data_IF_705192310554
#
_entry.id   IF_705192310554
#
_cell.length_a   1.000
_cell.length_b   1.000
_cell.length_c   1.000
_cell.angle_alpha   90.00
_cell.angle_beta   90.00
_cell.angle_gamma   90.00
#
_symmetry.space_group_name_H-M   'P 1'
#
loop_
_entity.id
_entity.type
_entity.pdbx_description
1 polymer ?
#
# COMPACT_ATOMS: atom_id res chain seq x y z
N UNK A 1 37.79 0.71 -36.81
CA UNK A 1 36.59 0.69 -35.29
C UNK A 1 36.57 0.09 -34.06
N UNK A 2 36.81 0.60 -33.18
CA UNK A 2 37.00 0.63 -31.83
C UNK A 2 36.69 -0.96 -31.32
N UNK A 3 36.76 -1.82 -30.65
CA UNK A 3 36.41 -2.85 -30.24
C UNK A 3 35.18 -2.87 -29.42
N UNK A 4 34.23 -3.95 -29.34
CA UNK A 4 33.26 -3.53 -28.61
C UNK A 4 32.99 -4.64 -27.71
N UNK A 5 33.00 -4.16 -26.13
CA UNK A 5 33.20 -5.28 -24.94
C UNK A 5 31.99 -4.77 -24.61
N UNK A 6 30.90 -6.20 -25.13
CA UNK A 6 29.56 -6.66 -24.29
C UNK A 6 30.01 -6.88 -23.10
N UNK A 7 29.61 -6.02 -22.22
CA UNK A 7 29.51 -5.79 -20.68
C UNK A 7 28.79 -7.24 -20.00
N UNK A 8 27.35 -7.18 -20.52
CA UNK A 8 25.94 -7.89 -20.05
C UNK A 8 25.42 -8.43 -20.97
N UNK A 9 25.07 -9.75 -21.29
CA UNK A 9 23.80 -9.91 -22.26
C UNK A 9 22.84 -10.95 -21.52
N UNK A 10 21.61 -10.32 -21.54
CA UNK A 10 20.24 -11.20 -21.20
C UNK A 10 19.56 -11.21 -21.89
N UNK A 11 19.42 -12.05 -22.64
CA UNK A 11 18.39 -12.61 -23.72
C UNK A 11 17.17 -13.37 -22.88
N UNK A 12 16.34 -12.96 -22.70
CA UNK A 12 14.85 -12.98 -22.16
C UNK A 12 13.88 -13.45 -23.23
N UNK A 13 13.51 -14.79 -23.58
CA UNK A 13 12.62 -15.37 -24.32
C UNK A 13 11.24 -14.29 -24.14
N UNK A 14 10.84 -14.58 -25.25
CA UNK A 14 9.21 -13.64 -25.35
C UNK A 14 8.27 -14.72 -24.39
N UNK A 15 8.52 -15.82 -24.29
CA UNK A 15 7.73 -16.88 -23.61
C UNK A 15 7.98 -17.01 -22.07
N UNK A 16 8.94 -16.65 -21.52
CA UNK A 16 9.17 -16.55 -20.24
C UNK A 16 9.03 -14.97 -20.10
N UNK A 17 8.85 -14.17 -20.60
CA UNK A 17 8.53 -12.91 -19.85
C UNK A 17 7.08 -12.93 -19.89
N UNK A 18 5.87 -13.44 -20.71
CA UNK A 18 4.57 -14.08 -20.46
C UNK A 18 4.57 -14.31 -19.38
N UNK A 19 4.93 -15.80 -19.23
CA UNK A 19 5.02 -16.72 -18.30
C UNK A 19 4.98 -15.73 -16.74
N UNK A 20 6.28 -14.68 -16.65
CA UNK A 20 6.48 -14.40 -15.60
C UNK A 20 5.27 -12.98 -15.31
N UNK A 21 4.76 -12.53 -16.17
CA UNK A 21 4.04 -11.55 -16.20
C UNK A 21 2.67 -12.29 -15.84
N UNK A 22 2.17 -13.43 -16.41
CA UNK A 22 1.09 -14.03 -15.68
C UNK A 22 1.08 -14.47 -14.20
N UNK A 23 2.58 -15.22 -14.08
CA UNK A 23 2.24 -15.78 -12.50
C UNK A 23 2.53 -14.53 -11.74
N UNK A 24 2.81 -13.11 -12.18
CA UNK A 24 3.12 -12.04 -11.34
C UNK A 24 1.45 -11.66 -11.01
N UNK A 25 0.81 -11.38 -12.32
CA UNK A 25 -0.21 -10.92 -11.85
C UNK A 25 -1.08 -11.74 -11.34
N UNK A 26 -1.27 -12.84 -11.44
CA UNK A 26 -1.90 -13.93 -10.64
C UNK A 26 -1.09 -13.90 -9.13
N UNK A 27 -0.34 -13.88 -8.36
CA UNK A 27 0.48 -13.64 -7.16
C UNK A 27 -0.26 -12.19 -6.48
N UNK A 28 -0.58 -11.52 -7.58
CA UNK A 28 -1.03 -10.05 -7.29
C UNK A 28 -2.34 -10.07 -6.82
N UNK A 29 -3.23 -10.78 -7.29
CA UNK A 29 -4.99 -11.34 -6.94
C UNK A 29 -5.04 -12.27 -5.83
N UNK A 30 -4.15 -13.21 -5.95
CA UNK A 30 -4.11 -14.19 -4.86
C UNK A 30 -3.92 -13.56 -3.22
N UNK A 31 -2.97 -12.97 -3.98
CA UNK A 31 -2.54 -12.33 -2.49
C UNK A 31 -3.43 -10.93 -2.26
N UNK A 32 -3.38 -10.20 -2.48
CA UNK A 32 -4.63 -8.98 -2.80
C UNK A 32 -6.14 -9.83 -1.92
N UNK A 33 -6.32 -10.74 -2.65
CA UNK A 33 -7.83 -11.55 -1.81
C UNK A 33 -7.60 -12.27 -0.43
N UNK A 34 -6.63 -12.76 -0.11
CA UNK A 34 -6.13 -13.45 0.84
C UNK A 34 -6.12 -12.22 1.76
N UNK A 35 -5.57 -11.49 1.70
CA UNK A 35 -5.36 -10.20 2.54
C UNK A 35 -6.42 -9.63 2.59
N UNK A 36 -7.45 -9.24 1.64
CA UNK A 36 -9.23 -9.13 1.93
C UNK A 36 -9.75 -9.66 2.46
N UNK A 37 -9.72 -10.92 2.65
CA UNK A 37 -10.55 -12.11 3.00
C UNK A 37 -10.02 -11.62 4.80
N UNK A 38 -8.79 -11.92 5.24
CA UNK A 38 -8.40 -11.65 6.67
C UNK A 38 -8.74 -10.80 7.30
N UNK A 39 -8.85 -9.09 6.17
CA UNK A 39 -9.05 -8.30 6.94
C UNK A 39 -10.74 -8.23 7.34
N UNK A 40 -11.26 -8.75 6.64
CA UNK A 40 -12.95 -8.68 6.76
C UNK A 40 -12.99 -9.51 8.17
N UNK A 41 -12.68 -10.65 7.95
CA UNK A 41 -12.77 -11.43 9.03
C UNK A 41 -12.37 -11.24 10.38
N UNK A 42 -11.01 -10.31 10.42
CA UNK A 42 -10.41 -9.69 11.74
C UNK A 42 -11.39 -8.61 12.11
N UNK A 43 -11.29 -7.42 11.33
CA UNK A 43 -11.43 -6.35 11.15
C UNK A 43 -13.10 -5.80 11.15
N UNK A 44 -14.25 -6.86 10.72
CA UNK A 44 -15.36 -6.95 10.38
C UNK A 44 -15.95 -5.76 9.62
N UNK A 45 -15.75 -4.30 10.40
CA UNK A 45 -16.89 -3.36 9.35
C UNK A 45 -15.49 -2.47 9.05
N UNK A 46 -14.45 -2.31 9.71
CA UNK A 46 -12.88 -1.01 9.65
C UNK A 46 -12.44 -2.09 8.89
N UNK A 47 -12.62 -3.79 8.56
CA UNK A 47 -12.15 -4.37 7.38
C UNK A 47 -12.92 -4.17 6.01
N UNK A 48 -14.00 -4.15 5.95
CA UNK A 48 -14.87 -3.08 5.06
C UNK A 48 -14.01 -1.82 4.24
N UNK A 49 -13.79 -1.01 4.95
CA UNK A 49 -13.19 -0.04 4.66
C UNK A 49 -11.66 -0.12 4.11
N UNK A 50 -11.02 -0.98 5.32
CA UNK A 50 -9.85 -0.86 4.94
C UNK A 50 -9.77 -2.11 3.07
N UNK A 51 -10.84 -2.45 2.64
CA UNK A 51 -10.84 -3.42 1.69
C UNK A 51 -10.75 -2.17 0.00
N UNK A 52 -12.02 -1.60 0.73
CA UNK A 52 -12.12 -0.62 -0.35
C UNK A 52 -10.86 0.58 -0.75
N UNK A 53 -10.17 0.93 0.35
CA UNK A 53 -8.85 1.84 0.73
C UNK A 53 -7.74 1.15 -0.53
N UNK A 54 -7.39 -0.29 0.07
CA UNK A 54 -6.69 -1.04 -0.76
C UNK A 54 -6.82 -1.00 -2.15
N UNK A 55 -8.03 -1.42 -2.74
CA UNK A 55 -8.55 -1.42 -4.21
C UNK A 55 -8.11 -0.30 -4.88
N UNK A 56 -8.54 1.00 -3.94
CA UNK A 56 -8.04 2.24 -5.07
C UNK A 56 -6.39 2.52 -4.86
N UNK A 57 -6.23 1.62 -3.70
CA UNK A 57 -4.36 2.45 -3.64
C UNK A 57 -3.99 0.82 -4.92
N UNK A 58 -4.40 -0.27 -5.38
CA UNK A 58 -3.85 -0.69 -6.49
C UNK A 58 -4.12 0.02 -7.59
N UNK A 59 -5.46 0.49 -8.05
CA UNK A 59 -5.96 1.37 -8.88
C UNK A 59 -5.09 2.69 -8.87
N UNK A 60 -4.61 3.37 -7.92
CA UNK A 60 -4.12 4.32 -8.35
C UNK A 60 -2.45 3.85 -8.95
N UNK A 61 -1.88 2.83 -8.08
CA UNK A 61 -0.40 2.33 -8.53
C UNK A 61 -0.65 2.89 -10.31
N UNK A 62 -1.56 1.26 -10.61
CA UNK A 62 -1.47 1.05 -12.20
C UNK A 62 -1.33 2.36 -12.80
N UNK A 63 -2.57 3.50 -12.29
CA UNK A 63 -2.67 4.73 -13.06
C UNK A 63 -1.58 5.50 -13.06
N UNK A 64 -0.96 5.85 -11.97
CA UNK A 64 -0.09 6.40 -11.98
C UNK A 64 1.23 5.76 -13.12
N UNK A 65 1.47 4.70 -13.04
CA UNK A 65 2.62 4.09 -13.78
C UNK A 65 2.51 4.35 -15.43
N UNK A 66 0.66 4.32 -15.71
CA UNK A 66 0.65 4.30 -16.91
C UNK A 66 0.73 5.86 -17.55
N UNK A 67 0.36 6.36 -16.71
CA UNK A 67 0.66 8.24 -16.75
C UNK A 67 1.79 8.69 -17.29
N UNK A 68 2.60 7.83 -16.14
CA UNK A 68 4.27 8.34 -16.63
C UNK A 68 4.75 7.29 -17.36
N UNK A 69 4.12 6.52 -18.05
CA UNK A 69 4.93 5.62 -18.95
C UNK A 69 5.77 4.50 -18.64
N UNK A 70 5.60 4.33 -17.35
CA UNK A 70 7.06 3.44 -16.23
C UNK A 70 6.69 2.41 -16.68
N UNK A 71 7.65 1.22 -17.41
CA UNK A 71 7.49 -0.12 -17.34
C UNK A 71 7.34 -0.87 -16.53
N UNK A 72 6.05 -1.50 -16.50
CA UNK A 72 5.97 -2.90 -15.24
C UNK A 72 7.15 -3.74 -15.73
N UNK A 73 8.33 -4.12 -14.91
CA UNK A 73 9.07 -4.84 -14.72
C UNK A 73 8.64 -6.14 -13.84
N UNK A 74 9.24 -6.98 -13.56
CA UNK A 74 9.25 -8.29 -12.91
C UNK A 74 9.25 -8.03 -11.22
N UNK A 75 10.36 -6.73 -11.37
CA UNK A 75 10.66 -6.02 -9.42
C UNK A 75 9.57 -5.35 -9.70
N UNK A 76 9.33 -4.90 -10.82
CA UNK A 76 8.13 -3.67 -10.32
C UNK A 76 7.30 -4.41 -9.37
N UNK A 77 6.43 -5.39 -10.49
CA UNK A 77 5.25 -6.31 -9.73
C UNK A 77 5.69 -6.62 -8.22
N UNK A 78 6.93 -6.92 -7.92
CA UNK A 78 7.28 -7.46 -6.29
C UNK A 78 7.05 -6.51 -5.77
N UNK A 79 7.59 -4.67 -6.22
CA UNK A 79 7.39 -3.52 -5.59
C UNK A 79 5.53 -3.72 -5.20
N UNK A 80 4.95 -3.81 -6.15
CA UNK A 80 3.02 -3.70 -6.08
C UNK A 80 2.60 -4.57 -5.15
N UNK A 81 3.14 -6.04 -4.47
CA UNK A 81 2.62 -7.05 -3.99
C UNK A 81 3.03 -6.33 -2.30
N UNK A 82 4.65 -5.83 -2.46
CA UNK A 82 4.90 -4.70 -1.04
C UNK A 82 4.45 -4.11 -0.42
N UNK A 83 4.17 -3.32 -1.65
CA UNK A 83 3.01 -1.90 -1.02
C UNK A 83 1.61 -2.16 -0.35
N UNK A 84 1.03 -3.51 -1.55
CA UNK A 84 -0.05 -3.99 -0.98
C UNK A 84 -0.20 -4.64 0.75
N UNK A 85 1.40 -5.27 1.24
CA UNK A 85 1.58 -5.65 2.66
C UNK A 85 1.67 -4.35 3.16
N UNK A 86 2.49 -2.90 3.04
CA UNK A 86 2.39 -1.69 3.55
C UNK A 86 0.94 -1.11 3.70
N UNK A 87 0.11 -1.14 3.09
CA UNK A 87 -0.87 -0.77 2.74
C UNK A 87 -2.50 -0.67 4.03
N UNK A 88 -2.36 -2.47 4.01
CA UNK A 88 -2.53 -3.04 5.01
C UNK A 88 -2.28 -3.01 6.67
N UNK A 89 -0.90 -2.70 6.78
CA UNK A 89 -0.26 -2.78 7.59
C UNK A 89 -0.30 -1.36 8.28
N UNK A 90 -0.64 -0.31 7.08
CA UNK A 90 -0.98 1.50 8.16
C UNK A 90 -2.98 1.48 8.34
N UNK A 91 -3.55 0.77 7.62
CA UNK A 91 -4.90 0.47 8.31
C UNK A 91 -4.62 -0.31 9.50
N UNK A 92 -4.55 -1.34 9.88
CA UNK A 92 -3.82 -2.30 11.01
C UNK A 92 -3.60 -1.71 12.06
N UNK A 93 -2.68 -0.36 11.83
CA UNK A 93 -2.02 0.02 12.98
C UNK A 93 -3.05 1.34 13.24
N UNK A 94 -3.55 2.10 12.18
CA UNK A 94 -5.12 2.85 12.75
C UNK A 94 -5.98 2.58 13.57
N UNK A 95 -6.33 1.15 13.08
CA UNK A 95 -7.44 0.59 13.69
C UNK A 95 -7.44 0.51 15.32
N UNK A 96 -5.84 -0.31 15.67
CA UNK A 96 -5.50 -0.89 16.98
C UNK A 96 -5.15 0.49 17.57
N UNK A 97 -4.78 1.84 16.81
CA UNK A 97 -4.37 2.63 17.54
C UNK A 97 -5.54 3.51 18.48
N UNK A 98 -6.79 3.53 17.28
CA UNK A 98 -8.42 3.75 17.63
C UNK A 98 -8.75 3.26 18.89
N UNK A 99 -8.51 1.67 18.96
CA UNK A 99 -8.96 0.30 19.96
C UNK A 99 -8.29 1.08 20.91
N UNK A 100 -6.87 1.39 21.15
CA UNK A 100 -6.28 1.57 22.15
C UNK A 100 -7.03 2.98 22.88
N UNK A 101 -7.40 4.24 22.23
CA UNK A 101 -7.71 5.34 22.79
C UNK A 101 -9.25 5.57 22.82
N UNK A 102 -9.91 4.28 22.43
CA UNK A 102 -11.51 4.18 23.16
C UNK A 102 -11.17 3.69 24.23
N UNK A 103 -10.36 2.80 24.80
CA UNK A 103 -10.13 2.09 25.98
C UNK A 103 -9.69 2.92 27.55
N UNK A 104 -9.44 3.90 26.54
CA UNK A 104 -8.79 5.11 27.47
C UNK A 104 -9.87 6.14 27.68
N UNK A 105 -10.46 6.41 26.90
CA UNK A 105 -11.64 7.88 26.94
C UNK A 105 -13.02 6.91 27.00
N UNK A 106 -14.05 8.07 27.55
CA UNK A 106 -15.45 7.45 26.99
C UNK A 106 -16.06 7.94 26.21
N UNK A 107 -15.16 9.32 25.02
CA UNK A 107 -15.81 10.05 23.99
C UNK A 107 -15.48 9.25 22.76
N UNK A 108 -15.98 7.98 22.09
CA UNK A 108 -15.54 7.42 20.83
C UNK A 108 -15.01 9.02 19.93
N UNK A 109 -15.55 9.74 19.91
CA UNK A 109 -14.99 10.67 18.73
C UNK A 109 -13.55 11.31 18.89
N UNK A 110 -13.34 11.83 20.55
CA UNK A 110 -12.06 12.04 20.56
C UNK A 110 -11.06 11.40 20.47
N UNK A 111 -11.35 9.70 20.54
CA UNK A 111 -10.47 8.91 20.77
C UNK A 111 -10.42 8.40 19.13
N UNK A 112 -11.03 8.67 18.55
CA UNK A 112 -10.76 8.40 16.59
C UNK A 112 -10.20 9.69 16.38
N UNK A 113 -10.02 10.59 16.08
CA UNK A 113 -9.12 11.96 16.71
C UNK A 113 -7.81 11.49 17.00
N UNK A 114 -7.58 11.41 18.15
CA UNK A 114 -6.47 11.16 18.27
C UNK A 114 -5.74 9.78 17.98
N UNK A 115 -6.62 9.00 18.02
CA UNK A 115 -5.89 7.56 17.32
C UNK A 115 -5.97 7.74 15.39
N UNK A 116 -6.42 8.08 14.70
CA UNK A 116 -5.68 9.09 13.39
C UNK A 116 -4.56 9.81 13.95
N UNK A 117 -4.30 10.75 14.70
CA UNK A 117 -3.02 11.46 14.83
C UNK A 117 -1.89 11.32 15.08
N UNK A 118 -1.68 9.92 16.11
CA UNK A 118 -1.16 8.99 16.34
C UNK A 118 -0.31 8.06 15.56
N UNK A 119 -1.35 7.46 14.95
CA UNK A 119 -1.10 6.78 14.07
C UNK A 119 -0.76 7.23 12.60
N UNK A 120 -1.04 8.37 12.78
CA UNK A 120 -0.42 9.30 11.23
C UNK A 120 0.54 9.62 11.40
N UNK A 121 1.70 10.04 12.26
CA UNK A 121 3.03 10.23 12.97
C UNK A 121 3.81 8.61 12.48
N UNK A 122 3.38 7.84 13.09
CA UNK A 122 4.18 6.55 12.99
C UNK A 122 3.99 6.31 11.39
N UNK A 123 2.87 6.07 11.08
CA UNK A 123 2.99 5.90 9.24
C UNK A 123 3.66 6.68 8.75
N UNK A 124 4.07 7.83 8.78
CA UNK A 124 5.11 8.98 8.35
C UNK A 124 6.02 8.34 8.20
N UNK A 125 6.54 8.91 9.54
CA UNK A 125 7.90 8.27 10.01
C UNK A 125 8.28 6.82 8.64
N UNK A 126 7.69 5.64 9.23
CA UNK A 126 7.55 4.42 8.65
C UNK A 126 8.13 4.70 7.32
N UNK A 127 7.13 5.51 6.37
CA UNK A 127 7.14 5.56 5.07
C UNK A 127 8.01 6.21 4.64
N UNK A 128 7.96 7.78 5.58
CA UNK A 128 9.59 8.57 5.00
C UNK A 128 10.89 7.97 4.39
N UNK A 129 11.08 6.80 5.79
CA UNK A 129 12.80 6.34 5.60
C UNK A 129 12.40 5.09 4.65
N UNK A 130 11.60 4.56 3.91
CA UNK A 130 11.10 3.84 2.85
C UNK A 130 11.12 4.50 1.49
N UNK A 131 10.65 5.91 1.81
CA UNK A 131 10.72 6.43 0.47
C UNK A 131 12.25 6.93 0.09
N UNK A 132 12.79 7.59 1.07
CA UNK A 132 14.31 7.64 0.97
C UNK A 132 15.26 6.33 0.30
N UNK A 133 15.13 5.08 0.67
CA UNK A 133 15.57 4.20 0.60
C UNK A 133 15.00 4.01 -1.27
N UNK A 134 13.60 4.10 -1.65
CA UNK A 134 13.61 3.87 -2.66
C UNK A 134 14.05 5.44 -4.26
N UNK A 135 14.14 6.36 -3.36
CA UNK A 135 15.13 7.25 -4.13
C UNK A 135 16.07 7.26 -4.33
N UNK A 136 17.27 6.58 -2.96
CA UNK A 136 18.82 6.11 -3.26
C UNK A 136 18.35 4.76 -4.63
N UNK A 137 17.45 4.16 -4.76
CA UNK A 137 17.47 2.87 -5.75
C UNK A 137 16.90 3.41 -6.80
N UNK A 138 16.31 4.63 -6.97
CA UNK A 138 16.14 5.24 -8.17
C UNK A 138 17.50 5.92 -8.99
N UNK A 139 17.98 6.84 -7.97
CA UNK A 139 19.12 7.08 -8.20
C UNK A 139 20.47 6.14 -8.64
N UNK A 140 20.38 5.43 -7.85
CA UNK A 140 21.63 4.56 -8.13
C UNK A 140 21.32 2.99 -8.93
N UNK A 141 20.12 2.93 -8.90
CA UNK A 141 19.68 1.69 -9.45
C UNK A 141 20.31 1.42 -10.99
N UNK A 142 20.25 0.80 -11.46
CA UNK A 142 20.22 -0.12 -12.50
C UNK A 142 19.12 -1.05 -13.27
N UNK A 143 18.96 -0.82 -14.73
CA UNK A 143 17.74 -1.52 -15.42
C UNK A 143 16.64 -1.78 -14.59
N UNK A 144 16.13 -3.41 -14.58
CA UNK A 144 15.03 -3.59 -13.76
C UNK A 144 14.77 -3.06 -11.96
N UNK A 145 16.01 -3.09 -11.25
CA UNK A 145 16.04 -2.38 -9.90
C UNK A 145 15.12 -0.32 -9.95
N UNK A 146 15.48 -0.09 -10.95
CA UNK A 146 14.71 1.29 -11.13
C UNK A 146 13.16 1.04 -11.61
N UNK A 147 12.89 0.25 -11.67
CA UNK A 147 11.23 -0.58 -12.21
C UNK A 147 10.86 -0.32 -10.58
N UNK A 148 11.24 -1.13 -9.65
CA UNK A 148 10.87 -1.84 -8.74
C UNK A 148 11.30 -0.05 -7.73
N UNK A 149 11.86 0.35 -7.74
CA UNK A 149 12.05 1.39 -6.97
C UNK A 149 10.99 2.42 -7.76
N UNK A 150 10.30 3.18 -8.51
CA UNK A 150 9.09 3.56 -9.53
C UNK A 150 7.74 3.30 -8.72
N UNK A 151 7.63 1.71 -8.79
CA UNK A 151 6.44 1.20 -7.86
C UNK A 151 6.49 1.73 -6.53
N UNK A 152 7.85 1.05 -6.37
CA UNK A 152 7.64 1.31 -4.09
C UNK A 152 7.87 2.53 -3.92
N UNK A 153 7.84 3.53 -4.89
CA UNK A 153 7.95 5.10 -4.20
C UNK A 153 6.36 5.82 -4.20
N UNK A 154 5.81 5.48 -5.72
CA UNK A 154 4.48 5.74 -5.90
C UNK A 154 3.75 4.59 -5.19
N UNK A 155 3.67 3.52 -4.84
CA UNK A 155 3.29 3.02 -4.11
C UNK A 155 2.89 3.05 -2.15
N UNK A 156 4.13 3.67 -2.06
CA UNK A 156 4.17 4.20 -0.52
C UNK A 156 3.44 5.72 -0.86
N UNK A 157 3.62 6.76 -1.35
CA UNK A 157 2.74 8.19 -1.65
C UNK A 157 0.94 7.88 -1.74
N UNK A 158 0.62 6.33 -2.69
CA UNK A 158 -0.76 6.35 -2.60
C UNK A 158 -0.67 5.17 -1.53
N UNK A 159 -0.35 4.71 -0.72
CA UNK A 159 -1.04 4.17 0.03
C UNK A 159 -0.73 4.87 1.58
N UNK A 160 -0.10 5.89 2.21
CA UNK A 160 -0.34 6.87 3.00
C UNK A 160 -1.77 7.88 2.54
N UNK A 161 -2.00 8.18 1.39
CA UNK A 161 -2.75 8.77 0.85
C UNK A 161 -4.40 8.07 1.28
N UNK A 162 -3.97 6.96 1.03
CA UNK A 162 -5.32 5.98 1.00
C UNK A 162 -5.89 5.61 2.14
N UNK A 163 -4.55 5.03 3.04
CA UNK A 163 -4.68 5.11 4.75
C UNK A 163 -4.70 6.33 5.49
N UNK A 164 -4.64 7.43 4.94
CA UNK A 164 -4.84 8.82 5.85
C UNK A 164 -6.12 9.34 5.49
N UNK A 165 -6.63 9.46 4.02
CA UNK A 165 -7.32 10.23 3.65
C UNK A 165 -8.60 9.31 3.46
N UNK A 166 -8.86 8.56 2.52
CA UNK A 166 -9.60 7.36 2.53
C UNK A 166 -10.29 6.73 3.90
N UNK A 167 -9.67 5.97 4.32
CA UNK A 167 -9.96 5.55 5.22
C UNK A 167 -10.43 6.12 6.56
N UNK A 168 -10.47 7.65 6.39
CA UNK A 168 -10.79 8.65 8.18
C UNK A 168 -11.81 9.21 7.07
N UNK A 169 -11.82 9.15 6.06
CA UNK A 169 -13.27 9.60 5.61
C UNK A 169 -14.42 8.92 5.40
N UNK A 170 -13.79 7.30 5.74
CA UNK A 170 -15.26 6.40 5.78
C UNK A 170 -15.19 6.29 6.89
N UNK A 171 -14.65 6.17 8.43
CA UNK A 171 -14.35 6.07 9.58
C UNK A 171 -15.53 7.34 10.00
N UNK A 172 -15.51 8.64 9.81
CA UNK A 172 -15.73 9.63 10.18
C UNK A 172 -17.27 9.62 9.57
N UNK A 173 -16.89 9.46 7.87
CA UNK A 173 -19.34 9.42 7.54
C UNK A 173 -19.51 8.34 8.32
N UNK A 174 -19.00 7.22 8.51
CA UNK A 174 -19.75 6.02 9.41
C UNK A 174 -19.85 6.66 11.05
N UNK A 175 -18.85 6.91 11.80
CA UNK A 175 -19.07 6.74 13.42
C UNK A 175 -19.66 8.46 13.92
N UNK A 176 -19.23 9.64 12.78
CA UNK A 176 -20.00 10.75 13.38
C UNK A 176 -21.18 10.51 13.18
N UNK A 177 -22.06 10.21 11.80
CA UNK A 177 -23.42 9.53 12.25
C UNK A 177 -24.31 9.21 13.30
N UNK A 178 -23.25 8.01 13.78
CA UNK A 178 -23.76 7.33 14.89
C UNK A 178 -23.56 7.84 16.65
N UNK A 179 -24.72 8.48 16.70
CA UNK A 179 -24.87 9.47 18.11
C UNK A 179 -24.81 8.42 19.17
N UNK A 180 -24.87 7.27 19.01
CA UNK A 180 -24.72 6.29 20.39
C UNK A 180 -23.76 4.76 19.75
N UNK A 181 -22.60 4.86 20.31
CA UNK A 181 -22.05 4.03 19.92
C UNK A 181 -21.09 3.80 21.37
N UNK A 182 -22.19 2.89 21.93
CA UNK A 182 -21.74 1.96 23.31
C UNK A 182 -20.84 0.52 22.43
N UNK A 183 -21.04 -0.06 21.66
CA UNK A 183 -19.72 -1.12 20.80
C UNK A 183 -19.36 -0.36 19.87
N UNK A 184 -18.21 -0.03 19.45
CA UNK A 184 -17.71 0.07 18.35
C UNK A 184 -17.12 -2.10 17.48
N UNK A 185 -17.73 -2.37 16.63
CA UNK A 185 -17.37 -3.42 15.92
C UNK A 185 -16.22 -3.27 15.25
N UNK A 186 -15.23 -2.69 16.15
CA UNK A 186 -13.38 -2.94 15.73
C UNK A 186 -13.08 -4.03 16.47
#
# INVERSE_FOLDING_TARGET
>A
PAPIEIREERTVGASLGEDSVDQGLNSLMIGSVLVLVFMLIYYRLAGVFAAVALIFNVILIISVLGAFGATLTLPGMAGIVLTIGMAVDANVLIFQRIREEIRRTENPRAAIQEGFGKAFRTILDANVTTLFAALALLQFGTGPIKGFAVTLSIGIIASMFTAIIVTRFFFDFVYLRRTKLRSLSI
#
